data_IF_009156865733
#
_entry.id   IF_009156865733
#
_cell.length_a   1.000
_cell.length_b   1.000
_cell.length_c   1.000
_cell.angle_alpha   90.00
_cell.angle_beta   90.00
_cell.angle_gamma   90.00
#
_symmetry.space_group_name_H-M   'P 1'
#
loop_
_entity.id
_entity.type
_entity.pdbx_description
1 polymer ?
#
# COMPACT_ATOMS: atom_id res chain seq x y z
N UNK A 1 -6.73 -4.20 -9.17
CA UNK A 1 -7.72 -3.86 -9.18
C UNK A 1 -8.66 -4.96 -10.14
N UNK A 2 -9.88 -5.26 -8.85
CA UNK A 2 -10.61 -6.26 -8.29
C UNK A 2 -11.73 -5.55 -9.60
N UNK A 3 -12.09 -6.53 -10.41
CA UNK A 3 -13.38 -6.37 -11.73
C UNK A 3 -14.11 -6.68 -10.93
N UNK A 4 -15.55 -6.15 -12.28
CA UNK A 4 -16.97 -6.68 -11.46
C UNK A 4 -17.24 -7.49 -11.86
N UNK A 5 -16.53 -8.69 -11.85
CA UNK A 5 -16.93 -10.36 -12.17
C UNK A 5 -17.09 -10.78 -10.88
N UNK A 6 -18.34 -11.74 -10.89
CA UNK A 6 -18.64 -12.41 -9.70
C UNK A 6 -17.70 -13.34 -8.82
N UNK A 7 -16.72 -14.19 -9.71
CA UNK A 7 -15.84 -14.98 -9.21
C UNK A 7 -14.51 -13.84 -9.10
N UNK A 8 -14.18 -12.53 -9.54
CA UNK A 8 -13.04 -11.73 -8.21
C UNK A 8 -13.65 -11.61 -7.39
N UNK A 9 -14.93 -10.57 -7.61
CA UNK A 9 -15.64 -10.44 -6.22
C UNK A 9 -15.69 -11.59 -4.60
N UNK A 10 -16.17 -13.13 -5.24
CA UNK A 10 -15.76 -14.36 -4.39
C UNK A 10 -14.43 -13.92 -3.96
N UNK A 11 -13.78 -14.27 -4.86
CA UNK A 11 -12.11 -14.46 -4.47
C UNK A 11 -11.30 -13.37 -4.13
N UNK A 12 -11.22 -12.20 -4.10
CA UNK A 12 -10.92 -10.65 -3.79
C UNK A 12 -11.83 -9.58 -3.20
N UNK A 13 -12.93 -9.89 -3.05
CA UNK A 13 -14.21 -8.50 -2.10
C UNK A 13 -14.72 -8.10 -3.13
N UNK A 14 -15.31 -6.93 -2.48
CA UNK A 14 -15.93 -5.84 -3.49
C UNK A 14 -14.70 -5.48 -4.23
N UNK A 15 -15.22 -5.01 -5.17
CA UNK A 15 -15.00 -4.96 -7.17
C UNK A 15 -14.20 -3.61 -6.62
N UNK A 16 -12.62 -3.06 -7.16
CA UNK A 16 -12.55 -1.53 -7.11
C UNK A 16 -13.44 -0.70 -7.42
N UNK A 17 -13.38 0.56 -6.80
CA UNK A 17 -14.19 1.94 -7.55
C UNK A 17 -13.16 2.94 -7.51
N UNK A 18 -13.63 3.82 -8.21
CA UNK A 18 -12.85 5.10 -9.05
C UNK A 18 -12.57 5.60 -7.98
N UNK A 19 -12.91 6.50 -6.68
CA UNK A 19 -12.67 6.55 -5.34
C UNK A 19 -12.13 6.35 -4.68
N UNK A 20 -11.32 4.93 -4.65
CA UNK A 20 -10.16 4.57 -3.88
C UNK A 20 -8.92 5.05 -4.53
N UNK A 21 -8.11 4.85 -5.45
CA UNK A 21 -7.56 5.59 -6.11
C UNK A 21 -7.35 7.17 -6.23
N UNK A 22 -8.03 8.12 -6.02
CA UNK A 22 -8.36 9.41 -6.27
C UNK A 22 -7.05 10.30 -5.78
N UNK A 23 -6.19 9.47 -4.59
CA UNK A 23 -5.01 9.36 -3.74
C UNK A 23 -3.64 9.07 -4.39
N UNK A 24 -3.96 7.79 -5.19
CA UNK A 24 -3.03 7.25 -6.02
C UNK A 24 -1.78 8.07 -7.08
N UNK A 25 -0.94 8.25 -6.80
CA UNK A 25 0.21 9.20 -7.74
C UNK A 25 1.51 8.36 -7.80
N UNK A 26 1.66 7.62 -8.83
CA UNK A 26 1.09 7.03 -10.17
C UNK A 26 -0.28 6.05 -9.61
N UNK A 27 -1.25 5.93 -9.88
CA UNK A 27 -2.33 4.59 -9.87
C UNK A 27 -1.30 3.46 -9.90
N UNK A 28 -2.12 2.59 -9.18
CA UNK A 28 -1.38 0.95 -8.84
C UNK A 28 -1.78 0.17 -9.27
N UNK A 29 -2.60 0.29 -10.59
CA UNK A 29 -3.67 -0.77 -11.17
C UNK A 29 -2.53 -1.82 -12.07
N UNK A 30 -3.11 -3.16 -11.80
CA UNK A 30 -1.82 -3.94 -12.11
C UNK A 30 -2.62 -4.19 -14.14
N UNK A 31 -1.52 -4.25 -14.81
CA UNK A 31 -1.85 -4.87 -15.85
C UNK A 31 -1.61 -6.58 -16.04
N UNK A 32 -1.14 -7.20 -15.05
CA UNK A 32 -1.00 -8.42 -15.12
C UNK A 32 -0.72 -8.85 -13.35
N UNK A 33 -1.27 -10.45 -13.27
CA UNK A 33 -1.38 -11.02 -12.13
C UNK A 33 -0.13 -12.46 -12.20
N UNK A 34 0.49 -11.76 -11.99
CA UNK A 34 1.43 -13.29 -11.55
C UNK A 34 1.38 -13.77 -10.46
N UNK A 35 1.18 -12.63 -9.35
CA UNK A 35 0.62 -13.42 -8.26
C UNK A 35 -0.83 -12.74 -7.80
N UNK A 36 -1.76 -12.50 -6.74
CA UNK A 36 -3.19 -12.82 -6.46
C UNK A 36 -3.28 -10.80 -6.50
N UNK A 37 -4.79 -10.06 -6.85
CA UNK A 37 -4.69 -9.09 -6.42
C UNK A 37 -4.54 -8.42 -5.33
N UNK A 38 -3.94 -7.56 -5.34
CA UNK A 38 -3.72 -6.79 -3.72
C UNK A 38 -4.68 -5.69 -3.15
N UNK A 39 -5.14 -5.14 -3.91
CA UNK A 39 -7.10 -3.94 -3.75
C UNK A 39 -7.22 -4.27 -2.21
N UNK A 40 -7.65 -5.73 -1.90
CA UNK A 40 -8.38 -5.65 -0.72
C UNK A 40 -7.33 -7.05 0.63
N UNK A 41 -6.28 -6.51 0.35
CA UNK A 41 -5.13 -7.38 1.38
C UNK A 41 -5.15 -6.79 2.74
N UNK A 42 -5.68 -5.61 3.06
CA UNK A 42 -5.60 -5.15 4.07
C UNK A 42 -6.66 -5.73 5.33
N UNK A 43 -6.03 -6.10 5.85
CA UNK A 43 -6.62 -7.21 7.27
C UNK A 43 -7.03 -8.37 7.07
N UNK A 44 -6.06 -8.78 5.80
CA UNK A 44 -6.48 -10.61 5.37
C UNK A 44 -5.62 -11.50 6.19
N UNK A 45 -4.52 -10.78 6.60
CA UNK A 45 -2.81 -11.61 6.99
C UNK A 45 -2.65 -10.73 8.31
N UNK A 46 -1.71 -11.62 9.15
CA UNK A 46 -1.27 -10.81 10.07
C UNK A 46 -0.20 -9.92 9.62
N UNK A 47 0.45 -8.91 10.20
CA UNK A 47 1.47 -8.30 9.92
C UNK A 47 2.65 -9.06 9.73
N UNK A 48 2.75 -10.43 10.78
CA UNK A 48 3.82 -11.14 11.27
C UNK A 48 4.08 -12.45 9.83
N UNK A 49 2.66 -12.37 9.63
CA UNK A 49 2.73 -13.30 7.78
C UNK A 49 2.99 -12.19 6.80
N UNK A 50 3.27 -11.53 6.86
CA UNK A 50 3.80 -10.28 5.64
C UNK A 50 5.26 -9.97 6.20
N UNK A 51 5.54 -10.18 6.79
CA UNK A 51 6.90 -10.12 6.98
C UNK A 51 7.60 -11.29 6.66
N UNK A 52 7.15 -12.93 7.24
CA UNK A 52 7.94 -14.10 6.68
C UNK A 52 7.71 -14.14 5.44
N UNK A 53 6.30 -13.93 5.07
CA UNK A 53 6.59 -14.02 3.32
C UNK A 53 7.14 -12.95 2.30
N UNK A 54 7.72 -11.84 2.76
CA UNK A 54 8.17 -10.97 2.37
C UNK A 54 10.11 -11.37 2.57
N UNK A 55 10.09 -11.83 3.15
CA UNK A 55 11.54 -12.47 3.86
C UNK A 55 11.81 -14.09 2.91
N UNK A 56 10.88 -14.49 2.49
CA UNK A 56 11.13 -15.71 1.89
C UNK A 56 9.44 -16.62 1.95
N UNK A 57 9.00 -15.93 0.76
CA UNK A 57 7.69 -16.54 0.50
C UNK A 57 7.17 -17.92 0.31
N UNK A 58 8.34 -18.96 -0.02
CA UNK A 58 8.24 -20.36 0.23
C UNK A 58 8.48 -20.61 1.40
N UNK A 59 8.89 -19.91 2.65
CA UNK A 59 7.90 -20.41 3.64
C UNK A 59 6.90 -20.89 4.57
N UNK A 60 6.25 -20.08 3.50
CA UNK A 60 4.67 -19.65 4.20
C UNK A 60 3.89 -20.28 3.04
N UNK A 61 4.05 -20.61 1.68
CA UNK A 61 3.86 -20.76 0.71
C UNK A 61 4.64 -21.21 -0.25
N UNK A 62 4.61 -22.64 0.06
CA UNK A 62 6.15 -23.45 -0.90
C UNK A 62 6.08 -23.67 -2.27
N UNK A 63 4.90 -23.26 -3.02
CA UNK A 63 4.67 -23.51 -4.36
C UNK A 63 5.01 -21.57 -5.14
N UNK A 64 5.38 -20.43 -4.28
CA UNK A 64 5.61 -19.32 -4.36
C UNK A 64 6.66 -18.94 -5.28
N UNK A 65 6.00 -18.65 -6.36
CA UNK A 65 6.85 -18.02 -7.51
C UNK A 65 7.65 -16.37 -7.31
N UNK A 66 7.19 -16.18 -5.99
CA UNK A 66 7.63 -14.85 -5.92
C UNK A 66 9.07 -14.56 -5.31
N UNK A 67 10.11 -14.00 -5.27
CA UNK A 67 10.79 -13.23 -5.47
C UNK A 67 10.93 -13.03 -3.64
N UNK A 68 12.17 -13.74 -2.66
CA UNK A 68 12.50 -13.49 -1.74
C UNK A 68 12.92 -11.38 -1.79
N UNK A 69 12.44 -10.77 -0.58
CA UNK A 69 12.88 -9.62 -0.23
C UNK A 69 13.36 -9.39 1.08
N UNK A 70 14.49 -10.02 1.34
CA UNK A 70 15.18 -10.17 3.02
C UNK A 70 15.84 -8.49 3.21
N UNK A 71 16.12 -7.99 2.22
CA UNK A 71 16.84 -6.28 2.74
C UNK A 71 15.91 -5.41 2.82
N UNK A 72 14.22 -5.76 3.01
CA UNK A 72 13.60 -4.97 3.54
C UNK A 72 13.79 -4.79 4.64
N UNK A 73 13.86 -5.81 5.63
CA UNK A 73 14.42 -6.14 7.08
C UNK A 73 15.48 -5.10 7.62
N UNK A 74 16.04 -5.22 6.73
CA UNK A 74 17.74 -4.78 7.02
C UNK A 74 18.29 -3.06 6.42
N UNK A 75 17.02 -2.53 5.23
CA UNK A 75 17.31 -1.13 5.37
C UNK A 75 16.49 -0.73 6.29
N UNK A 76 17.03 1.01 6.06
CA UNK A 76 16.37 1.26 7.50
C UNK A 76 15.83 3.20 7.17
N UNK A 77 14.56 3.17 7.29
CA UNK A 77 14.44 4.86 6.55
C UNK A 77 14.60 6.22 7.29
N UNK A 78 15.61 6.70 6.44
CA UNK A 78 15.81 8.16 7.58
C UNK A 78 14.71 9.19 7.37
N UNK A 79 13.64 9.16 6.54
CA UNK A 79 12.37 10.19 6.76
C UNK A 79 12.79 11.47 5.55
N UNK A 80 13.94 11.58 5.21
CA UNK A 80 14.37 12.61 4.96
C UNK A 80 13.79 13.64 3.73
N UNK A 81 12.98 12.82 2.77
CA UNK A 81 11.90 13.33 1.72
C UNK A 81 10.76 12.91 1.69
N UNK A 82 9.95 12.60 2.92
CA UNK A 82 9.04 11.92 3.45
C UNK A 82 8.14 13.36 3.48
N UNK A 83 8.69 14.63 3.79
CA UNK A 83 7.18 15.83 3.64
C UNK A 83 7.48 16.63 2.42
N UNK A 84 8.63 16.43 1.61
CA UNK A 84 8.71 16.94 0.36
C UNK A 84 7.83 15.78 -0.52
N UNK A 85 7.68 14.64 -0.50
CA UNK A 85 6.79 13.47 -0.75
C UNK A 85 5.15 14.06 -0.56
N UNK A 86 5.00 14.51 0.23
CA UNK A 86 3.78 14.88 0.89
C UNK A 86 3.58 16.20 0.22
N UNK A 87 4.16 17.23 0.09
CA UNK A 87 4.31 18.52 -0.83
C UNK A 87 3.78 17.97 -2.31
N UNK A 88 4.70 17.27 -2.60
CA UNK A 88 4.27 17.17 -3.94
C UNK A 88 3.08 16.34 -4.74
N UNK A 89 2.63 15.26 -3.45
CA UNK A 89 1.15 14.54 -3.67
C UNK A 89 0.26 15.88 -3.24
N UNK A 90 0.36 16.67 -2.42
CA UNK A 90 -0.80 18.09 -2.01
C UNK A 90 -0.81 18.64 -3.49
N UNK A 91 0.16 18.58 -4.28
CA UNK A 91 0.12 19.72 -5.81
C UNK A 91 -0.83 19.00 -6.51
N UNK A 92 -0.09 17.52 -6.94
CA UNK A 92 -0.79 16.72 -7.96
C UNK A 92 -2.48 16.24 -7.39
N UNK A 93 -2.60 16.15 -6.12
CA UNK A 93 -4.05 15.55 -5.55
C UNK A 93 -4.80 16.94 -6.40
N UNK A 94 -4.52 18.35 -5.59
CA UNK A 94 -5.21 19.95 -5.42
C UNK A 94 -5.22 20.07 -6.87
N UNK A 95 -4.89 19.25 -8.00
CA UNK A 95 -4.73 19.77 -9.53
C UNK A 95 -5.85 18.90 -9.68
N UNK A 96 -6.37 17.54 -9.25
CA UNK A 96 -7.20 16.45 -9.78
C UNK A 96 -8.33 16.63 -9.19
N UNK A 97 -8.06 16.97 -7.78
CA UNK A 97 -9.00 16.85 -6.99
C UNK A 97 -9.48 17.92 -5.30
N UNK A 98 -10.09 19.01 -6.14
CA UNK A 98 -10.20 20.22 -5.58
C UNK A 98 -10.92 19.98 -3.90
N UNK A 99 -11.73 19.27 -3.75
CA UNK A 99 -12.79 18.97 -2.75
C UNK A 99 -11.55 17.53 -1.87
N UNK A 100 -10.58 17.10 -2.00
CA UNK A 100 -9.79 16.51 -2.00
C UNK A 100 -9.14 16.94 -0.47
N UNK A 101 -9.07 15.82 0.81
CA UNK A 101 -8.33 16.01 1.70
C UNK A 101 -6.62 15.91 1.37
N UNK A 102 -6.27 16.94 1.88
CA UNK A 102 -4.44 17.17 1.92
C UNK A 102 -3.98 17.00 2.88
N UNK A 103 -2.87 16.84 3.10
CA UNK A 103 -1.53 16.77 4.27
C UNK A 103 -1.67 18.06 4.34
N UNK A 104 -1.75 18.31 6.25
CA UNK A 104 -1.87 19.29 6.64
C UNK A 104 -0.12 19.56 6.65
N UNK A 105 0.42 21.29 7.60
CA UNK A 105 1.38 21.69 7.56
C UNK A 105 2.27 20.89 8.51
N UNK A 106 1.07 20.51 9.61
CA UNK A 106 1.57 19.73 10.83
C UNK A 106 2.23 18.20 10.54
N UNK A 107 1.12 17.93 9.33
CA UNK A 107 1.68 16.72 9.11
C UNK A 107 3.10 16.73 8.47
N UNK A 108 3.27 17.71 7.15
CA UNK A 108 4.60 17.94 6.88
C UNK A 108 5.86 18.25 7.69
N UNK A 109 5.78 18.67 8.66
CA UNK A 109 6.21 18.63 9.85
C UNK A 109 7.31 17.27 10.97
N UNK A 110 5.80 16.54 10.97
CA UNK A 110 6.19 14.94 11.56
C UNK A 110 6.69 14.25 10.84
N UNK A 111 6.21 14.19 9.49
CA UNK A 111 6.39 13.56 8.54
C UNK A 111 7.72 12.51 8.53
N UNK A 112 8.94 13.28 8.80
CA UNK A 112 10.50 12.46 9.14
C UNK A 112 10.42 11.62 10.57
N UNK A 113 9.63 12.54 11.33
CA UNK A 113 9.68 11.51 12.58
C UNK A 113 9.17 10.26 12.84
N UNK A 114 7.71 10.46 11.82
CA UNK A 114 6.96 9.36 11.87
C UNK A 114 7.44 8.05 11.08
N UNK A 115 8.78 8.22 10.05
CA UNK A 115 9.12 7.11 9.60
C UNK A 115 10.29 6.85 9.65
N UNK A 116 11.04 7.73 10.46
CA UNK A 116 13.02 7.63 10.66
C UNK A 116 12.79 6.78 12.27
N UNK A 117 14.09 5.98 11.40
CA UNK A 117 14.46 4.29 12.02
C UNK A 117 13.23 3.28 12.06
N UNK A 118 12.62 3.29 10.95
CA UNK A 118 11.91 1.94 10.72
C UNK A 118 12.09 1.41 9.69
N UNK A 119 11.90 -0.29 9.29
CA UNK A 119 12.36 -0.83 8.40
C UNK A 119 11.86 -0.74 6.81
N UNK A 120 12.22 -0.83 5.79
CA UNK A 120 11.41 -0.48 4.66
C UNK A 120 10.65 -1.62 4.45
N UNK A 121 10.86 -3.23 5.34
CA UNK A 121 9.34 -3.99 5.48
C UNK A 121 8.50 -3.32 6.40
N UNK A 122 8.57 -2.67 7.88
CA UNK A 122 7.69 -2.07 8.28
C UNK A 122 6.67 -1.14 7.43
N UNK A 123 7.28 -0.15 6.68
CA UNK A 123 6.71 0.64 5.45
C UNK A 123 6.18 -0.05 4.72
N UNK A 124 6.43 -0.77 3.65
CA UNK A 124 5.50 -1.94 2.98
C UNK A 124 4.31 -2.69 3.89
N UNK A 125 4.64 -3.62 4.90
CA UNK A 125 3.61 -3.91 5.76
C UNK A 125 2.32 -3.11 5.86
N UNK A 126 2.73 -1.79 6.30
CA UNK A 126 2.10 -0.67 6.57
C UNK A 126 1.03 -0.20 5.67
N UNK A 127 1.78 -0.57 4.34
CA UNK A 127 1.20 -0.04 3.31
C UNK A 127 0.27 -1.03 2.82
N UNK A 128 0.75 -2.32 2.67
CA UNK A 128 -0.43 -3.77 2.29
C UNK A 128 -1.61 -3.16 3.18
N UNK A 129 -1.40 -3.08 4.42
CA UNK A 129 -2.62 -3.30 5.55
C UNK A 129 -3.78 -2.20 5.29
N UNK A 130 -3.54 -0.81 4.69
CA UNK A 130 -4.05 -0.04 4.38
C UNK A 130 -5.09 -0.20 3.25
N UNK A 131 -4.31 -1.38 2.62
CA UNK A 131 -5.40 -1.73 0.76
C UNK A 131 -6.69 -2.28 1.37
N UNK A 132 -7.72 -0.86 0.58
CA UNK A 132 -9.20 -1.58 0.64
C UNK A 132 -10.07 -1.15 1.59
N UNK A 133 -9.29 -0.70 2.60
CA UNK A 133 -10.06 -0.22 3.95
C UNK A 133 -10.30 1.25 3.94
N UNK A 134 -9.88 2.14 3.25
CA UNK A 134 -10.41 3.59 3.01
C UNK A 134 -12.37 3.28 2.62
N UNK A 135 -12.52 2.21 2.08
CA UNK A 135 -13.41 2.10 2.22
C UNK A 135 -14.42 1.51 3.44
N UNK A 136 -15.88 2.22 3.73
CA UNK A 136 -16.29 1.42 4.82
C UNK A 136 -17.60 1.48 4.57
N UNK A 137 -18.10 1.34 2.61
CA UNK A 137 -19.82 1.44 2.24
C UNK A 137 -19.71 0.24 1.49
N UNK A 138 -19.43 -0.94 1.58
CA UNK A 138 -19.37 -2.14 1.22
C UNK A 138 -20.31 -3.38 2.15
#
# INVERSE_FOLDING_TARGET
MIRPFRAETERYGHYSVAGESVYDHPFQWGSKRTGPDLARVGGRYSDDWHFVHLNNPRDVVPESNMPAYPWLSANTLGGENTAAKMKALNIAIGATCPSCGLYTDEDMANAQKAVQGKTEAEALVAYLQGLGLASKQW
#
